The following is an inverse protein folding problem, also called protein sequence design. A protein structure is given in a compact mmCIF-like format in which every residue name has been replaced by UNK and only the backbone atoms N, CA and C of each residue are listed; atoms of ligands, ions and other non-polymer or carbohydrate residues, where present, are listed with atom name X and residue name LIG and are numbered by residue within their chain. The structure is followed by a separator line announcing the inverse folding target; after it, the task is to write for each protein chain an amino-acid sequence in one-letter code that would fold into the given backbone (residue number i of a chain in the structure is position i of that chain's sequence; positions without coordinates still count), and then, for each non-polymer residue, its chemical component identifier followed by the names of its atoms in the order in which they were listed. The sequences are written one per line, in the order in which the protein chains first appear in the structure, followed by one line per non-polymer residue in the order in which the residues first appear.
data_IF_958732201656
#
_entry.id   IF_958732201656
#
_cell.length_a   1.000
_cell.length_b   1.000
_cell.length_c   1.000
_cell.angle_alpha   90.00
_cell.angle_beta   90.00
_cell.angle_gamma   90.00
#
_symmetry.space_group_name_H-M   'P 1'
#
loop_
_entity.id
_entity.type
_entity.pdbx_description
1 polymer ?
#
# COMPACT_ATOMS: atom_id res chain seq x y z
N UNK A 1 0.04 41.46 47.08
CA UNK A 1 0.10 41.56 45.41
C UNK A 1 0.81 41.97 44.95
N UNK A 2 1.83 41.72 44.59
CA UNK A 2 3.04 42.91 43.76
C UNK A 2 3.43 42.64 42.52
N UNK A 3 3.14 43.64 41.35
CA UNK A 3 3.38 43.32 40.22
C UNK A 3 4.35 44.11 39.83
N UNK A 4 5.27 44.06 39.95
CA UNK A 4 6.69 45.26 39.42
C UNK A 4 6.69 45.37 38.20
N UNK A 5 6.67 46.27 37.24
CA UNK A 5 6.42 46.15 35.73
C UNK A 5 7.70 47.08 35.47
N UNK A 6 8.73 46.65 34.71
CA UNK A 6 9.74 47.02 33.47
C UNK A 6 10.12 45.96 32.42
N UNK A 7 9.59 46.65 31.38
CA UNK A 7 8.98 45.77 30.15
C UNK A 7 8.07 45.59 29.65
N UNK A 8 6.97 45.82 30.18
CA UNK A 8 5.45 45.25 29.12
C UNK A 8 5.34 44.06 29.08
N UNK A 9 5.40 43.24 29.30
CA UNK A 9 5.32 41.73 29.81
C UNK A 9 5.06 41.09 31.04
N UNK A 10 3.06 41.42 31.20
CA UNK A 10 2.73 40.36 32.39
C UNK A 10 3.22 39.24 32.48
N UNK A 11 3.61 39.05 32.83
CA UNK A 11 4.23 37.21 33.47
C UNK A 11 3.67 37.04 34.70
N UNK A 12 2.25 36.33 34.58
CA UNK A 12 1.25 35.99 35.50
C UNK A 12 2.44 34.70 36.01
N UNK A 13 3.04 34.98 36.59
CA UNK A 13 3.57 33.98 37.58
C UNK A 13 2.65 33.10 38.44
N UNK A 14 2.05 32.68 38.08
CA UNK A 14 0.92 31.57 38.77
C UNK A 14 1.28 31.52 40.35
N UNK A 15 1.25 31.91 41.69
CA UNK A 15 1.42 31.61 42.67
C UNK A 15 0.89 30.59 43.45
N UNK A 16 2.03 29.15 42.45
CA UNK A 16 1.72 28.39 43.61
C UNK A 16 3.08 28.41 44.01
N UNK A 17 3.17 27.85 45.23
CA UNK A 17 4.85 27.10 45.84
C UNK A 17 4.55 26.23 45.42
N UNK A 18 5.39 25.99 43.91
CA UNK A 18 6.03 24.67 43.41
C UNK A 18 7.15 24.22 43.55
N UNK A 19 6.88 23.87 45.13
CA UNK A 19 8.17 22.67 45.36
C UNK A 19 7.99 22.01 44.02
N UNK A 20 8.86 21.18 43.61
CA UNK A 20 9.33 20.16 42.19
C UNK A 20 8.10 19.23 42.61
N UNK A 21 7.21 18.79 41.97
CA UNK A 21 5.98 17.80 42.28
C UNK A 21 7.41 16.77 42.51
N UNK A 22 7.55 15.85 44.00
CA UNK A 22 8.39 14.90 43.97
C UNK A 22 7.66 13.97 43.30
N UNK A 23 8.18 13.78 41.99
CA UNK A 23 7.10 12.85 41.45
C UNK A 23 8.35 11.37 41.96
N UNK A 24 7.50 10.92 42.51
CA UNK A 24 7.88 9.79 43.85
C UNK A 24 9.00 8.92 43.12
N UNK A 25 10.29 9.13 43.31
CA UNK A 25 11.39 8.40 42.90
C UNK A 25 10.40 6.75 42.55
N UNK A 26 9.20 6.56 43.39
CA UNK A 26 8.89 5.27 43.10
C UNK A 26 7.72 5.53 41.09
N UNK A 27 7.42 6.30 40.82
CA UNK A 27 7.12 6.38 39.53
C UNK A 27 7.99 6.56 38.61
N UNK A 28 9.76 6.88 38.89
CA UNK A 28 10.40 6.48 37.83
C UNK A 28 10.48 4.88 37.63
N UNK A 29 10.80 4.66 39.10
CA UNK A 29 11.26 2.88 38.68
C UNK A 29 10.30 2.19 38.51
N UNK A 30 8.96 2.54 38.54
CA UNK A 30 8.32 2.00 38.13
C UNK A 30 7.65 2.17 36.64
N UNK A 31 8.21 3.18 35.70
CA UNK A 31 8.48 3.35 34.76
C UNK A 31 9.35 2.48 33.75
N UNK A 32 10.77 2.85 34.79
CA UNK A 32 12.01 1.78 34.10
C UNK A 32 11.41 0.52 33.91
N UNK A 33 10.99 -0.56 35.50
CA UNK A 33 10.45 -1.87 35.45
C UNK A 33 9.38 -1.82 33.97
N UNK A 34 8.39 -1.09 33.57
CA UNK A 34 7.03 -1.20 32.84
C UNK A 34 7.98 -1.14 31.31
N UNK A 35 9.01 -0.15 30.81
CA UNK A 35 10.06 -0.24 29.73
C UNK A 35 10.60 -1.51 29.80
N UNK A 36 11.28 -1.62 30.81
CA UNK A 36 12.26 -3.03 30.72
C UNK A 36 11.23 -4.30 29.96
N UNK A 37 10.21 -4.32 31.24
CA UNK A 37 9.49 -5.32 30.72
C UNK A 37 8.53 -5.25 29.33
N UNK A 38 8.14 -4.73 28.78
CA UNK A 38 7.64 -4.21 27.90
C UNK A 38 9.13 -4.59 26.40
N UNK A 39 10.05 -3.84 26.85
CA UNK A 39 11.20 -4.30 25.47
C UNK A 39 11.08 -5.73 25.70
N UNK A 40 11.37 -6.51 27.18
CA UNK A 40 11.59 -7.99 26.43
C UNK A 40 10.84 -8.53 26.39
N UNK A 41 9.10 -8.26 26.48
CA UNK A 41 7.97 -8.74 25.32
C UNK A 41 8.03 -8.65 24.21
N UNK A 42 8.42 -7.51 23.81
CA UNK A 42 8.50 -7.11 22.18
C UNK A 42 10.15 -8.43 21.36
N UNK A 43 10.93 -8.00 22.21
CA UNK A 43 11.98 -8.40 21.93
C UNK A 43 11.95 -10.13 21.54
N UNK A 44 10.95 -10.79 22.74
CA UNK A 44 10.12 -12.02 22.07
C UNK A 44 9.23 -12.54 21.64
N UNK A 45 8.75 -11.61 21.13
CA UNK A 45 7.84 -11.52 20.20
C UNK A 45 8.93 -11.37 18.18
N UNK A 46 9.65 -10.61 18.34
CA UNK A 46 10.45 -10.30 17.29
C UNK A 46 11.50 -11.50 17.02
N UNK A 47 11.69 -12.46 18.17
CA UNK A 47 12.32 -13.38 18.69
C UNK A 47 11.62 -14.75 17.48
N UNK A 48 10.11 -14.66 17.50
CA UNK A 48 9.45 -15.97 17.08
C UNK A 48 9.02 -15.07 15.54
N UNK A 49 9.56 -14.27 15.34
CA UNK A 49 9.21 -13.47 13.63
C UNK A 49 10.33 -14.08 12.73
N UNK A 50 9.60 -15.08 11.80
CA UNK A 50 10.68 -15.61 11.00
C UNK A 50 11.18 -14.10 9.41
N UNK A 51 12.36 -13.66 9.27
CA UNK A 51 13.14 -12.50 8.00
C UNK A 51 12.72 -13.09 7.41
N UNK A 52 12.47 -14.21 6.98
CA UNK A 52 11.61 -14.81 5.38
C UNK A 52 10.64 -15.27 5.16
N UNK A 53 9.59 -15.28 5.69
CA UNK A 53 8.08 -15.25 5.44
C UNK A 53 6.93 -14.84 6.20
N UNK A 54 6.02 -14.07 5.86
CA UNK A 54 5.03 -13.16 7.14
C UNK A 54 4.49 -14.38 7.31
N UNK A 55 4.33 -14.22 8.52
CA UNK A 55 2.80 -15.67 9.44
C UNK A 55 1.32 -15.47 9.20
N UNK A 56 1.56 -13.74 8.94
CA UNK A 56 -0.23 -13.56 8.16
C UNK A 56 -0.06 -12.81 7.02
N UNK A 57 -0.50 -13.60 5.72
CA UNK A 57 -0.61 -13.09 4.52
C UNK A 57 -2.21 -12.18 4.81
N UNK A 58 -2.37 -11.34 4.20
CA UNK A 58 -4.16 -10.82 4.54
C UNK A 58 -4.71 -11.41 3.42
N UNK A 59 -5.77 -12.31 3.66
CA UNK A 59 -6.58 -12.73 2.88
C UNK A 59 -6.64 -12.40 1.21
N UNK A 60 -6.71 -10.78 1.16
CA UNK A 60 -7.12 -9.93 0.10
C UNK A 60 -5.67 -9.26 -0.47
N UNK A 61 -4.36 -9.65 -0.16
CA UNK A 61 -3.31 -9.46 -0.87
C UNK A 61 -2.73 -10.24 -1.35
N UNK A 62 -2.61 -10.58 -2.90
CA UNK A 62 -2.68 -11.32 -3.88
C UNK A 62 -0.81 -11.90 -3.94
N UNK A 63 -0.18 -11.52 -2.74
CA UNK A 63 1.03 -11.75 -3.09
C UNK A 63 1.92 -12.61 -1.73
N UNK A 64 1.79 -13.65 -2.28
CA UNK A 64 2.40 -15.04 -1.50
C UNK A 64 1.17 -15.33 -0.73
N UNK A 65 0.77 -16.34 -2.13
CA UNK A 65 -0.45 -18.10 -1.28
C UNK A 65 1.01 -19.14 -1.73
N UNK A 66 1.26 -19.53 -0.01
CA UNK A 66 2.01 -20.32 0.01
C UNK A 66 1.03 -21.76 -0.50
N UNK A 67 0.00 -21.55 -0.29
CA UNK A 67 -0.91 -22.88 -0.47
C UNK A 67 -2.00 -22.42 -2.52
N UNK A 68 -1.90 -23.66 -2.93
CA UNK A 68 -2.91 -23.34 -4.05
C UNK A 68 -4.24 -22.97 -4.00
N UNK A 69 -4.57 -23.24 -2.97
CA UNK A 69 -6.19 -22.88 -2.69
C UNK A 69 -6.52 -21.44 -2.08
N UNK A 70 -5.59 -20.77 -1.44
CA UNK A 70 -6.07 -19.80 -1.25
C UNK A 70 -5.58 -18.05 -2.95
N UNK A 71 -5.41 -18.92 -3.94
CA UNK A 71 -4.68 -17.94 -4.82
C UNK A 71 -6.42 -17.78 -5.19
N UNK A 72 -6.36 -16.65 -6.01
CA UNK A 72 -7.92 -16.09 -6.60
C UNK A 72 -8.44 -17.08 -7.82
N UNK A 73 -8.00 -18.48 -8.17
CA UNK A 73 -8.00 -19.49 -8.96
C UNK A 73 -7.81 -20.84 -8.11
N UNK A 74 -7.37 -21.14 -6.86
CA UNK A 74 -7.42 -22.68 -6.31
C UNK A 74 -6.05 -23.28 -6.32
N UNK A 75 -5.36 -23.05 -7.07
CA UNK A 75 -4.48 -23.26 -8.00
C UNK A 75 -5.00 -24.48 -9.55
N UNK A 76 -6.04 -23.37 -9.72
CA UNK A 76 -5.92 -23.71 -11.46
C UNK A 76 -5.37 -22.20 -12.46
N UNK A 77 -4.39 -22.84 -13.26
CA UNK A 77 -3.59 -22.08 -13.96
C UNK A 77 -4.86 -20.94 -14.66
N UNK A 78 -5.58 -21.17 -15.23
CA UNK A 78 -6.83 -20.36 -15.95
C UNK A 78 -8.48 -20.58 -15.48
N UNK A 79 -8.76 -19.43 -14.78
CA UNK A 79 -10.14 -18.85 -15.31
C UNK A 79 -9.98 -18.81 -16.89
N UNK A 80 -10.77 -19.35 -17.43
CA UNK A 80 -10.87 -19.34 -18.97
C UNK A 80 -10.85 -18.02 -19.48
N UNK A 81 -9.69 -17.73 -20.10
CA UNK A 81 -9.32 -16.70 -20.72
C UNK A 81 -9.64 -16.40 -22.28
N UNK A 82 -11.10 -16.16 -21.95
CA UNK A 82 -11.93 -16.12 -23.18
C UNK A 82 -11.90 -18.03 -23.48
N UNK A 83 -12.72 -18.35 -24.96
CA UNK A 83 -12.63 -19.59 -25.49
C UNK A 83 -11.17 -20.11 -26.06
N UNK A 84 -10.51 -19.24 -25.97
CA UNK A 84 -9.21 -19.98 -26.57
C UNK A 84 -7.75 -19.79 -25.71
N UNK A 85 -7.41 -21.47 -25.54
CA UNK A 85 -6.05 -21.82 -24.74
C UNK A 85 -5.00 -21.56 -25.08
N UNK A 86 -4.10 -20.69 -25.24
CA UNK A 86 -2.85 -20.34 -26.09
C UNK A 86 -2.12 -21.95 -26.14
N UNK A 87 -1.25 -21.79 -26.98
CA UNK A 87 -0.55 -22.73 -26.78
C UNK A 87 0.73 -23.54 -25.94
N UNK A 88 0.79 -24.55 -26.15
CA UNK A 88 1.64 -25.11 -24.56
C UNK A 88 2.82 -24.13 -24.32
N UNK A 89 3.64 -23.58 -25.11
CA UNK A 89 4.52 -23.02 -25.05
C UNK A 89 4.39 -21.46 -24.23
N UNK A 90 3.30 -21.11 -24.46
CA UNK A 90 2.98 -19.38 -23.68
C UNK A 90 1.89 -19.55 -22.74
N UNK A 91 1.80 -20.99 -22.14
CA UNK A 91 1.33 -21.13 -21.18
C UNK A 91 1.65 -21.04 -19.25
N UNK A 92 2.96 -20.84 -19.48
CA UNK A 92 4.15 -20.56 -18.52
C UNK A 92 3.66 -18.78 -18.41
N UNK A 93 2.89 -18.25 -18.05
CA UNK A 93 3.08 -16.94 -17.51
C UNK A 93 1.81 -16.33 -17.10
N UNK A 94 1.93 -15.23 -16.36
CA UNK A 94 0.58 -14.87 -15.61
C UNK A 94 0.39 -13.85 -17.13
N UNK A 95 -1.52 -13.87 -17.84
CA UNK A 95 -1.84 -13.23 -18.62
C UNK A 95 -1.92 -11.76 -17.60
N UNK A 96 -2.03 -10.86 -18.55
CA UNK A 96 -2.54 -9.41 -17.89
C UNK A 96 -3.00 -9.08 -19.19
N UNK A 97 -4.86 -8.58 -19.12
CA UNK A 97 -5.47 -8.19 -19.77
C UNK A 97 -6.24 -6.42 -19.12
N UNK A 98 -6.29 -5.99 -19.65
CA UNK A 98 -7.16 -4.42 -19.26
C UNK A 98 -8.01 -4.38 -20.02
N UNK A 99 -9.20 -4.06 -19.68
CA UNK A 99 -10.82 -3.54 -19.79
C UNK A 99 -10.90 -1.99 -18.82
N UNK A 100 -11.90 -1.25 -19.49
CA UNK A 100 -12.94 -0.71 -18.64
C UNK A 100 -13.80 -0.87 -17.87
N UNK A 101 -14.03 0.07 -16.88
CA UNK A 101 -14.86 -0.26 -15.57
C UNK A 101 -15.93 -0.84 -15.86
N UNK A 102 -16.20 0.20 -16.64
CA UNK A 102 -17.59 0.39 -17.23
C UNK A 102 -17.77 0.73 -18.83
N UNK A 103 -19.35 0.30 -19.86
CA UNK A 103 -19.42 0.17 -21.13
C UNK A 103 -18.79 1.13 -21.88
N UNK A 104 -19.40 2.45 -21.19
CA UNK A 104 -18.88 3.89 -22.03
C UNK A 104 -17.04 4.17 -21.26
N UNK A 105 -17.08 3.31 -20.95
CA UNK A 105 -14.92 3.30 -20.18
C UNK A 105 -14.37 2.40 -21.50
N UNK A 106 -14.90 1.49 -21.78
CA UNK A 106 -14.13 0.06 -22.60
C UNK A 106 -14.25 1.37 -24.65
N UNK A 107 -15.24 2.23 -24.57
CA UNK A 107 -15.92 2.72 -25.54
C UNK A 107 -14.29 3.85 -25.95
N UNK A 108 -14.39 4.15 -24.95
CA UNK A 108 -13.16 5.63 -24.83
C UNK A 108 -11.60 4.93 -24.69
N UNK A 109 -11.20 3.62 -23.83
CA UNK A 109 -10.16 3.69 -23.80
C UNK A 109 -9.13 3.52 -25.55
N UNK A 110 -10.10 2.96 -26.10
CA UNK A 110 -9.14 2.73 -27.66
C UNK A 110 -8.66 1.36 -27.56
N UNK A 111 -8.03 1.57 -28.70
CA UNK A 111 -6.84 0.34 -28.66
C UNK A 111 -6.03 0.61 -27.81
N UNK A 112 -5.48 -0.71 -27.17
CA UNK A 112 -4.55 -0.55 -26.45
C UNK A 112 -3.37 -1.80 -26.64
N UNK A 113 -2.30 -1.09 -26.35
CA UNK A 113 -0.75 -2.11 -27.13
C UNK A 113 -0.45 -2.78 -25.72
N UNK A 114 0.40 -3.75 -25.64
CA UNK A 114 0.80 -4.68 -24.29
C UNK A 114 2.54 -4.17 -25.21
N UNK A 115 3.71 -3.96 -23.71
CA UNK A 115 5.02 -3.74 -24.12
C UNK A 115 5.26 -4.72 -22.87
N UNK A 116 6.44 -5.65 -22.81
CA UNK A 116 6.94 -6.03 -24.25
C UNK A 116 5.64 -7.42 -24.74
N UNK A 117 5.11 -7.45 -23.48
CA UNK A 117 4.18 -8.83 -24.34
C UNK A 117 2.87 -8.63 -23.40
N UNK A 118 1.84 -9.00 -23.08
CA UNK A 118 0.49 -9.19 -22.23
C UNK A 118 0.80 -10.04 -20.89
N UNK A 119 1.53 -9.97 -20.52
CA UNK A 119 2.06 -11.29 -19.18
C UNK A 119 3.40 -10.93 -18.47
N UNK A 120 3.17 -11.96 -17.17
CA UNK A 120 4.53 -11.87 -16.87
C UNK A 120 5.15 -13.01 -16.65
N UNK A 121 6.47 -13.40 -16.88
CA UNK A 121 7.22 -14.60 -16.77
C UNK A 121 7.21 -15.37 -15.62
N UNK A 122 6.99 -16.87 -15.29
CA UNK A 122 6.59 -17.58 -14.39
C UNK A 122 7.71 -17.49 -14.00
N UNK A 123 9.26 -16.99 -13.97
CA UNK A 123 10.35 -17.43 -13.84
C UNK A 123 11.05 -16.09 -12.54
N UNK A 124 9.54 -15.26 -12.59
CA UNK A 124 10.07 -14.03 -11.02
C UNK A 124 8.73 -14.44 -10.18
N UNK A 125 8.02 -15.50 -10.31
CA UNK A 125 7.52 -15.91 -8.98
C UNK A 125 7.69 -17.35 -8.80
N UNK A 126 7.96 -18.17 -7.10
CA UNK A 126 7.50 -17.47 -6.31
C UNK A 126 8.34 -17.00 -5.54
N UNK A 127 8.10 -15.05 -5.16
CA UNK A 127 8.79 -14.35 -4.72
C UNK A 127 9.19 -15.03 -3.33
N UNK A 128 10.88 -15.02 -2.70
CA UNK A 128 11.88 -15.69 -2.02
C UNK A 128 12.89 -14.95 -1.22
N UNK A 129 12.20 -13.31 -0.98
CA UNK A 129 13.21 -12.87 -0.18
C UNK A 129 14.91 -12.31 -0.57
N UNK A 130 14.85 -12.60 -2.74
CA UNK A 130 16.25 -12.51 -2.86
C UNK A 130 16.92 -11.19 -3.12
N UNK A 131 17.24 -10.80 -2.26
CA UNK A 131 18.31 -9.62 -2.10
C UNK A 131 18.25 -8.58 -4.12
N UNK A 132 18.03 -7.42 -4.19
CA UNK A 132 18.20 -6.82 -5.70
C UNK A 132 16.99 -7.33 -6.53
N UNK A 133 16.01 -8.41 -6.14
CA UNK A 133 14.57 -8.78 -6.48
C UNK A 133 14.01 -7.55 -7.07
N UNK A 134 13.83 -8.05 -8.68
CA UNK A 134 13.44 -6.39 -9.66
C UNK A 134 11.76 -7.10 -9.76
N UNK A 135 10.44 -6.57 -9.41
CA UNK A 135 9.50 -6.87 -10.03
C UNK A 135 8.87 -6.51 -11.58
N UNK A 136 8.82 -7.88 -12.45
CA UNK A 136 8.75 -7.63 -13.66
C UNK A 136 7.55 -6.80 -14.39
N UNK A 137 7.79 -6.04 -15.39
CA UNK A 137 6.67 -4.76 -15.75
C UNK A 137 6.54 -5.18 -17.46
N UNK A 138 4.70 -4.80 -17.02
CA UNK A 138 4.28 -4.78 -18.62
C UNK A 138 3.74 -2.77 -18.46
N UNK A 139 4.15 -2.58 -19.65
CA UNK A 139 3.38 -1.63 -20.40
C UNK A 139 2.22 -1.93 -20.78
N UNK A 140 1.08 -1.14 -20.90
CA UNK A 140 -0.05 -0.67 -21.55
C UNK A 140 0.02 0.56 -22.16
N UNK A 141 0.45 1.08 -23.34
CA UNK A 141 0.10 1.54 -24.31
C UNK A 141 -1.53 1.99 -24.62
N UNK A 142 -2.14 3.27 -24.36
CA UNK A 142 -3.58 3.71 -24.49
C UNK A 142 -2.98 4.16 -26.05
N UNK A 143 -3.39 3.52 -27.11
CA UNK A 143 -2.77 4.20 -27.99
C UNK A 143 -4.04 5.49 -29.02
N UNK A 144 -5.22 5.33 -28.82
CA UNK A 144 -6.27 6.74 -29.20
C UNK A 144 -7.27 6.54 -28.16
N UNK A 145 -6.88 7.29 -26.61
CA UNK A 145 -8.13 7.65 -25.87
C UNK A 145 -8.95 8.40 -26.10
N UNK A 146 -10.26 8.75 -26.11
CA UNK A 146 -11.47 9.80 -25.82
C UNK A 146 -11.15 10.28 -25.02
N UNK A 147 -11.04 11.88 -24.84
CA UNK A 147 -10.86 12.64 -23.84
C UNK A 147 -12.34 12.15 -23.67
N UNK A 148 -12.88 11.47 -22.05
CA UNK A 148 -13.35 12.17 -21.73
C UNK A 148 -13.81 13.31 -20.57
N UNK A 149 -14.09 14.81 -21.52
CA UNK A 149 -14.66 15.75 -20.34
C UNK A 149 -15.43 15.62 -19.02
N UNK A 150 -14.73 14.83 -18.17
CA UNK A 150 -15.23 14.80 -17.06
C UNK A 150 -15.43 16.36 -16.79
N UNK A 151 -16.55 16.76 -16.29
CA UNK A 151 -17.44 17.34 -16.04
C UNK A 151 -16.85 19.04 -16.11
N UNK A 152 -16.18 19.51 -17.13
CA UNK A 152 -15.96 20.81 -16.74
C UNK A 152 -16.95 21.29 -18.12
N UNK A 153 -17.43 22.11 -18.06
CA UNK A 153 -18.57 23.00 -19.09
C UNK A 153 -17.85 23.97 -19.60
N UNK A 154 -17.73 22.95 -20.97
CA UNK A 154 -17.41 23.62 -22.63
C UNK A 154 -18.84 24.25 -22.73
N UNK A 155 -19.98 24.82 -22.38
CA UNK A 155 -21.18 25.34 -22.83
C UNK A 155 -20.78 26.72 -22.51
N UNK A 156 -21.13 27.09 -24.04
CA UNK A 156 -20.97 28.57 -23.48
C UNK A 156 -19.61 29.56 -24.15
N UNK A 157 -18.86 29.36 -25.15
CA UNK A 157 -18.27 30.49 -26.14
C UNK A 157 -17.98 30.13 -27.36
N UNK A 158 -19.23 29.79 -28.21
CA UNK A 158 -19.91 30.06 -29.50
C UNK A 158 -21.37 30.88 -29.76
N UNK A 159 -21.64 31.78 -28.30
CA UNK A 159 -22.60 32.60 -28.55
C UNK A 159 -22.25 33.99 -28.30
N UNK A 160 -21.31 34.22 -28.06
CA UNK A 160 -20.34 35.41 -27.85
C UNK A 160 -19.16 35.94 -28.87
N UNK A 161 -19.14 35.84 -30.41
CA UNK A 161 -18.71 36.36 -31.40
C UNK A 161 -19.60 36.10 -32.21
#
# INVERSE_FOLDING_TARGET
MGAEKHNGVVHYTTGYNRRPPHRPFLQRIQYAGIVIFFSICMCGLLSAMDDRIPYFTLADSIIAYKNKSQLVTQGENQRECGDMKPPRNERRKVWVSCKGERPADNEALGPLNYYPYPGLKETYFPYDNTPGYLSPLVAVQLANPKCKSSGMALGRLSELL
#
